data_IF_358485903700
#
_entry.id   IF_358485903700
#
_cell.length_a   1.000
_cell.length_b   1.000
_cell.length_c   1.000
_cell.angle_alpha   90.00
_cell.angle_beta   90.00
_cell.angle_gamma   90.00
#
_symmetry.space_group_name_H-M   'P 1'
#
loop_
_entity.id
_entity.type
_entity.pdbx_description
1 polymer ?
#
# COMPACT_ATOMS: atom_id res chain seq x y z
N UNK A 1 -104.86 -19.84 -33.91
CA UNK A 1 -103.63 -19.72 -32.66
C UNK A 1 -102.47 -20.55 -33.68
N UNK A 2 -101.55 -19.53 -34.67
CA UNK A 2 -101.00 -18.45 -34.26
C UNK A 2 -99.88 -18.45 -33.14
N UNK A 3 -98.90 -18.71 -32.66
CA UNK A 3 -97.79 -17.87 -32.77
C UNK A 3 -96.62 -18.01 -33.43
N UNK A 4 -95.60 -17.19 -34.05
CA UNK A 4 -94.68 -16.79 -35.29
C UNK A 4 -94.01 -16.86 -34.24
N UNK A 5 -92.05 -17.22 -34.90
CA UNK A 5 -91.00 -16.63 -34.67
C UNK A 5 -89.99 -17.14 -33.92
N UNK A 6 -89.32 -17.17 -34.28
CA UNK A 6 -87.53 -16.59 -33.61
C UNK A 6 -86.95 -17.54 -34.15
N UNK A 7 -86.08 -17.08 -35.52
CA UNK A 7 -84.75 -16.83 -36.10
C UNK A 7 -84.04 -16.07 -34.84
N UNK A 8 -83.49 -16.86 -34.51
CA UNK A 8 -82.02 -16.11 -33.77
C UNK A 8 -80.35 -16.52 -34.21
N UNK A 9 -79.68 -15.16 -35.01
CA UNK A 9 -78.59 -15.58 -35.50
C UNK A 9 -77.44 -15.65 -34.29
N UNK A 10 -76.38 -15.97 -34.80
CA UNK A 10 -74.88 -15.77 -34.78
C UNK A 10 -74.48 -15.02 -33.40
N UNK A 11 -74.30 -15.65 -32.22
CA UNK A 11 -73.18 -14.78 -31.70
C UNK A 11 -71.55 -15.22 -31.13
N UNK A 12 -70.63 -15.11 -32.05
CA UNK A 12 -69.16 -14.56 -31.83
C UNK A 12 -68.54 -15.53 -30.47
N UNK A 13 -68.04 -16.68 -31.24
CA UNK A 13 -66.87 -17.63 -30.89
C UNK A 13 -65.96 -15.72 -30.45
N UNK A 14 -65.54 -15.16 -29.56
CA UNK A 14 -64.58 -14.01 -29.49
C UNK A 14 -63.32 -14.54 -29.62
N UNK A 15 -63.08 -14.26 -30.77
CA UNK A 15 -61.54 -14.55 -31.48
C UNK A 15 -60.48 -14.02 -30.85
N UNK A 16 -60.25 -13.96 -29.54
CA UNK A 16 -59.13 -14.01 -28.26
C UNK A 16 -58.14 -13.76 -28.88
N UNK A 17 -57.82 -13.09 -30.23
CA UNK A 17 -56.82 -12.72 -30.70
C UNK A 17 -55.35 -12.47 -29.53
N UNK A 18 -54.69 -13.43 -28.62
CA UNK A 18 -53.21 -13.69 -27.90
C UNK A 18 -52.47 -13.00 -28.90
N UNK A 19 -52.57 -11.71 -28.38
CA UNK A 19 -51.44 -10.78 -29.14
C UNK A 19 -50.03 -12.01 -28.64
N UNK A 20 -49.59 -12.48 -29.51
CA UNK A 20 -48.19 -12.85 -29.19
C UNK A 20 -47.26 -11.51 -29.28
N UNK A 21 -46.71 -10.97 -27.76
CA UNK A 21 -46.02 -10.51 -27.61
C UNK A 21 -44.48 -10.48 -28.31
N UNK A 22 -44.62 -9.88 -29.86
CA UNK A 22 -43.33 -10.04 -30.96
C UNK A 22 -42.82 -9.55 -29.54
N UNK A 23 -41.48 -10.77 -29.18
CA UNK A 23 -40.16 -10.07 -28.66
C UNK A 23 -39.36 -8.93 -29.07
N UNK A 24 -39.52 -7.85 -29.01
CA UNK A 24 -38.73 -6.61 -29.40
C UNK A 24 -37.15 -7.25 -29.89
N UNK A 25 -36.61 -7.49 -30.62
CA UNK A 25 -35.24 -7.76 -30.37
C UNK A 25 -34.59 -6.50 -30.67
N UNK A 26 -33.24 -6.03 -30.42
CA UNK A 26 -32.40 -4.62 -30.35
C UNK A 26 -32.43 -4.71 -31.94
N UNK A 27 -32.55 -3.88 -32.42
CA UNK A 27 -31.56 -3.62 -34.06
C UNK A 27 -29.95 -3.69 -33.84
N UNK A 28 -30.12 -4.11 -35.24
CA UNK A 28 -28.08 -3.90 -35.89
C UNK A 28 -27.67 -2.62 -35.43
N UNK A 29 -28.10 -1.71 -35.52
CA UNK A 29 -27.24 -0.68 -35.35
C UNK A 29 -27.70 -0.14 -33.60
N UNK A 30 -28.00 -0.74 -32.73
CA UNK A 30 -28.24 -0.24 -31.59
C UNK A 30 -27.23 -1.67 -30.85
N UNK A 31 -27.17 -3.01 -31.37
CA UNK A 31 -25.82 -3.72 -30.68
C UNK A 31 -24.97 -2.97 -31.06
N UNK A 32 -24.46 -2.74 -32.82
CA UNK A 32 -23.35 -1.76 -32.67
C UNK A 32 -22.90 -0.67 -32.18
N UNK A 33 -23.43 -0.31 -31.95
CA UNK A 33 -23.48 1.15 -31.25
C UNK A 33 -22.94 0.99 -29.52
N UNK A 34 -23.79 0.06 -29.05
CA UNK A 34 -23.72 -0.31 -27.62
C UNK A 34 -22.09 -1.07 -27.43
N UNK A 35 -22.09 -1.47 -28.48
CA UNK A 35 -20.51 -2.60 -28.45
C UNK A 35 -19.45 -1.71 -28.86
N UNK A 36 -19.77 -0.58 -29.44
CA UNK A 36 -18.88 0.30 -29.56
C UNK A 36 -18.04 1.38 -28.53
N UNK A 37 -19.43 1.36 -27.75
CA UNK A 37 -19.76 2.42 -26.65
C UNK A 37 -18.66 0.99 -25.29
N UNK A 38 -19.56 0.11 -25.29
CA UNK A 38 -18.54 -1.18 -24.11
C UNK A 38 -16.91 -1.26 -24.57
N UNK A 39 -16.62 -0.96 -25.97
CA UNK A 39 -15.54 -1.69 -26.32
C UNK A 39 -14.41 -0.11 -25.97
N UNK A 40 -14.90 1.04 -26.29
CA UNK A 40 -14.34 2.55 -25.83
C UNK A 40 -13.99 2.30 -24.24
N UNK A 41 -15.21 1.77 -23.58
CA UNK A 41 -15.27 1.84 -21.98
C UNK A 41 -13.71 0.55 -21.78
N UNK A 42 -13.90 -0.41 -21.90
CA UNK A 42 -13.36 -1.34 -22.23
C UNK A 42 -11.48 -0.88 -21.86
N UNK A 43 -11.11 -0.32 -22.98
CA UNK A 43 -10.01 0.42 -23.33
C UNK A 43 -9.08 1.21 -22.37
N UNK A 44 -10.38 2.05 -21.69
CA UNK A 44 -10.28 2.94 -20.49
C UNK A 44 -9.74 2.50 -19.08
N UNK A 45 -10.86 1.51 -19.25
CA UNK A 45 -10.41 0.62 -18.04
C UNK A 45 -9.60 -0.11 -17.92
N UNK A 46 -8.41 -0.82 -18.94
CA UNK A 46 -7.74 -1.78 -19.21
C UNK A 46 -6.24 -0.45 -19.02
N UNK A 47 -6.63 0.26 -19.71
CA UNK A 47 -5.75 1.71 -19.44
C UNK A 47 -5.65 1.96 -18.61
N UNK A 48 -5.88 1.95 -17.12
CA UNK A 48 -5.91 2.20 -15.80
C UNK A 48 -5.63 1.33 -14.83
N UNK A 49 -5.04 -0.24 -15.84
CA UNK A 49 -5.13 -0.79 -14.93
C UNK A 49 -3.35 -0.98 -14.41
N UNK A 50 -2.22 -0.67 -15.03
CA UNK A 50 -1.25 -0.67 -14.79
C UNK A 50 -0.81 0.61 -13.72
N UNK A 51 -2.03 1.28 -13.80
CA UNK A 51 -1.19 2.67 -12.80
C UNK A 51 -2.01 2.05 -11.38
N UNK A 52 -3.48 1.19 -11.63
CA UNK A 52 -3.80 0.81 -10.55
C UNK A 52 -2.82 0.28 -9.64
N UNK A 53 -2.29 -1.08 -10.16
CA UNK A 53 -1.30 -2.07 -9.74
C UNK A 53 -0.04 -0.94 -8.93
N UNK A 54 0.60 -0.21 -9.57
CA UNK A 54 2.02 0.33 -9.27
C UNK A 54 1.38 1.46 -7.98
N UNK A 55 0.08 1.80 -7.80
CA UNK A 55 0.01 2.76 -6.68
C UNK A 55 -0.61 1.81 -5.26
N UNK A 56 -1.17 0.48 -6.14
CA UNK A 56 -1.55 -0.44 -4.97
C UNK A 56 -0.34 -0.69 -4.35
N UNK A 57 1.10 -1.46 -5.24
CA UNK A 57 2.26 -1.43 -4.51
C UNK A 57 3.44 -0.68 -3.75
N UNK A 58 2.98 0.51 -4.26
CA UNK A 58 3.45 1.73 -3.49
C UNK A 58 3.05 2.20 -2.07
N UNK A 59 1.50 1.94 -2.26
CA UNK A 59 0.81 2.22 -0.68
C UNK A 59 1.04 0.68 0.15
N UNK A 60 1.11 -0.33 -0.31
CA UNK A 60 1.67 -1.92 0.28
C UNK A 60 3.14 -1.05 1.23
N UNK A 61 4.16 -0.51 -0.10
CA UNK A 61 5.49 -0.63 0.80
C UNK A 61 5.96 0.47 1.45
N UNK A 62 4.66 1.62 1.69
CA UNK A 62 4.64 2.82 2.28
C UNK A 62 4.11 2.52 3.48
N UNK A 63 3.46 1.38 3.85
CA UNK A 63 2.24 0.46 5.13
C UNK A 63 3.61 -0.13 5.89
N UNK A 64 4.14 -0.83 5.16
CA UNK A 64 5.47 -1.88 5.54
C UNK A 64 6.44 -1.26 6.45
N UNK A 65 6.92 0.26 5.31
CA UNK A 65 7.73 0.89 5.90
C UNK A 65 7.39 1.43 6.84
N UNK A 66 6.06 2.58 7.35
CA UNK A 66 5.76 2.77 8.78
C UNK A 66 5.70 1.63 9.92
N UNK A 67 5.62 0.77 9.50
CA UNK A 67 5.52 -0.30 10.59
C UNK A 67 6.98 -0.32 11.02
N UNK A 68 8.22 -0.66 10.06
CA UNK A 68 9.02 -0.62 10.14
C UNK A 68 9.77 0.29 11.01
N UNK A 69 9.51 1.71 10.77
CA UNK A 69 9.60 2.74 11.41
C UNK A 69 8.94 2.64 12.44
N UNK A 70 8.12 2.19 13.26
CA UNK A 70 7.48 2.44 14.33
C UNK A 70 8.06 1.40 15.15
N UNK A 71 8.25 0.09 14.41
CA UNK A 71 8.93 -0.27 15.23
C UNK A 71 10.86 -0.03 16.09
N UNK A 72 11.50 0.33 15.07
CA UNK A 72 12.65 1.15 15.49
C UNK A 72 12.43 2.17 16.38
N UNK A 73 11.64 3.41 16.10
CA UNK A 73 10.91 3.71 16.88
C UNK A 73 10.99 3.68 18.37
N UNK A 74 9.71 2.51 18.67
CA UNK A 74 9.58 1.69 20.00
C UNK A 74 10.86 1.47 20.62
N UNK A 75 11.79 0.78 19.69
CA UNK A 75 13.02 0.02 19.89
C UNK A 75 14.16 1.58 21.15
N UNK A 76 14.47 2.45 20.05
CA UNK A 76 14.96 3.77 20.36
C UNK A 76 14.26 4.40 21.69
N UNK A 77 13.07 4.32 22.20
CA UNK A 77 12.14 4.90 23.02
C UNK A 77 12.55 3.75 24.38
N UNK A 78 12.55 2.69 24.35
CA UNK A 78 13.03 1.67 25.12
C UNK A 78 14.01 1.85 26.12
N UNK A 79 15.27 1.76 24.61
CA UNK A 79 17.12 2.02 25.15
C UNK A 79 17.21 3.72 26.07
N UNK A 80 15.99 4.72 26.01
CA UNK A 80 16.25 6.01 26.42
C UNK A 80 15.72 5.21 27.95
N UNK A 81 14.79 4.70 28.35
CA UNK A 81 14.18 4.60 29.44
C UNK A 81 14.96 3.67 30.61
N UNK A 82 16.47 3.25 30.24
CA UNK A 82 17.53 2.47 30.99
C UNK A 82 17.78 3.51 32.61
N UNK A 83 17.40 3.07 33.80
CA UNK A 83 18.25 4.30 34.76
C UNK A 83 19.78 4.10 34.67
N UNK A 84 20.64 5.36 34.98
CA UNK A 84 21.85 5.16 35.04
C UNK A 84 22.77 4.45 35.42
N UNK A 85 23.47 3.58 34.77
CA UNK A 85 24.47 2.69 34.83
C UNK A 85 24.03 1.24 34.63
N UNK A 86 23.14 0.99 33.84
CA UNK A 86 22.32 -0.09 33.13
C UNK A 86 23.18 -0.61 31.85
N UNK A 87 23.29 -1.39 31.57
CA UNK A 87 23.87 -1.56 30.13
C UNK A 87 22.63 -1.71 29.25
N UNK A 88 22.49 -1.06 28.05
CA UNK A 88 21.43 -1.70 27.28
C UNK A 88 21.36 -2.87 26.71
N UNK A 89 20.23 -3.72 26.76
CA UNK A 89 19.70 -4.57 26.42
C UNK A 89 19.37 -5.01 24.49
N UNK A 90 19.57 -3.41 23.72
CA UNK A 90 19.45 -3.47 22.37
C UNK A 90 19.96 -4.91 21.98
N UNK A 91 21.27 -4.94 22.17
CA UNK A 91 22.07 -5.96 21.29
C UNK A 91 21.68 -7.57 21.91
N UNK A 92 20.76 -8.05 22.49
CA UNK A 92 20.02 -9.26 23.13
C UNK A 92 18.73 -9.40 22.47
N UNK A 93 17.61 -8.21 22.54
CA UNK A 93 16.45 -8.11 21.92
C UNK A 93 16.10 -7.23 21.03
N UNK A 94 16.88 -6.02 21.01
CA UNK A 94 16.08 -5.26 19.58
C UNK A 94 17.07 -5.18 18.26
N UNK A 95 17.66 -4.04 17.44
CA UNK A 95 18.71 -3.90 16.54
C UNK A 95 19.80 -3.86 16.75
N UNK A 96 20.11 -3.46 18.05
CA UNK A 96 21.60 -3.22 18.24
C UNK A 96 22.29 -2.06 17.96
N UNK A 97 21.20 -0.87 17.62
CA UNK A 97 21.45 0.15 17.78
C UNK A 97 22.38 1.07 18.72
N UNK A 98 22.87 1.99 18.38
CA UNK A 98 24.36 2.88 18.66
C UNK A 98 23.75 4.00 19.86
N UNK A 99 21.84 4.15 19.64
CA UNK A 99 21.38 5.20 20.12
C UNK A 99 22.23 5.84 21.41
N UNK A 100 22.32 5.18 22.46
CA UNK A 100 22.59 5.32 24.11
C UNK A 100 24.05 5.75 24.04
N UNK A 101 24.88 5.73 23.01
CA UNK A 101 26.65 6.14 23.07
C UNK A 101 26.76 7.28 22.51
N UNK A 102 27.24 8.67 23.56
CA UNK A 102 27.57 9.66 23.05
C UNK A 102 28.88 9.50 22.68
N UNK A 103 29.01 8.83 21.74
CA UNK A 103 30.74 8.93 21.12
C UNK A 103 30.60 8.24 19.91
N UNK A 104 29.46 7.32 19.35
CA UNK A 104 28.86 6.55 18.76
C UNK A 104 28.60 7.30 17.43
N UNK A 105 29.26 7.93 16.04
CA UNK A 105 28.44 8.66 15.20
C UNK A 105 28.31 8.29 14.32
N UNK A 106 28.25 6.51 13.92
CA UNK A 106 28.29 6.09 12.69
C UNK A 106 26.39 5.75 13.03
N UNK A 107 26.24 6.54 11.47
CA UNK A 107 24.56 5.87 11.13
C UNK A 107 24.55 4.20 11.03
N UNK A 108 23.45 4.21 11.75
CA UNK A 108 23.02 2.63 11.66
C UNK A 108 21.83 2.24 9.82
N UNK A 109 22.43 0.99 9.78
CA UNK A 109 21.82 0.55 8.18
C UNK A 109 21.19 -0.83 9.09
N UNK A 110 19.72 -0.95 8.46
CA UNK A 110 18.71 -2.11 8.86
C UNK A 110 18.49 -2.50 7.13
N UNK A 111 18.09 -3.75 7.13
CA UNK A 111 17.43 -4.16 5.87
C UNK A 111 16.14 -4.85 6.41
N UNK A 112 15.07 -4.58 5.79
CA UNK A 112 13.82 -5.46 6.05
C UNK A 112 13.65 -5.90 4.98
N UNK A 113 12.72 -7.85 5.20
CA UNK A 113 11.45 -7.95 4.33
C UNK A 113 10.78 -7.40 3.72
N UNK A 114 9.68 -7.69 2.46
CA UNK A 114 8.48 -7.29 2.19
C UNK A 114 7.31 -7.38 3.76
N UNK A 115 7.77 -8.07 4.95
CA UNK A 115 6.87 -8.67 5.53
C UNK A 115 7.50 -7.41 6.83
N UNK A 116 8.19 -6.56 6.44
CA UNK A 116 9.15 -5.53 7.71
C UNK A 116 9.91 -6.57 8.47
N UNK A 117 10.10 -7.58 8.35
CA UNK A 117 10.93 -8.77 9.28
C UNK A 117 12.59 -8.32 8.98
N UNK A 118 13.52 -7.52 9.89
CA UNK A 118 14.82 -7.55 9.70
C UNK A 118 15.35 -8.64 9.27
N UNK A 119 16.37 -8.25 8.49
CA UNK A 119 17.08 -9.63 7.83
C UNK A 119 18.35 -9.05 7.39
N UNK A 120 19.38 -9.88 7.28
CA UNK A 120 20.80 -9.69 7.22
C UNK A 120 21.86 -9.36 8.85
N UNK A 121 22.40 -8.83 8.16
CA UNK A 121 23.25 -7.79 9.37
C UNK A 121 23.29 -6.18 9.74
N UNK A 122 23.22 -5.98 11.17
CA UNK A 122 23.39 -4.67 11.47
C UNK A 122 24.45 -3.90 10.26
N UNK A 123 24.38 -2.74 9.66
CA UNK A 123 25.43 -1.84 9.29
C UNK A 123 26.27 -2.85 7.79
N UNK A 124 25.21 -4.28 7.62
CA UNK A 124 25.80 -4.76 6.22
C UNK A 124 25.68 -3.43 4.84
N UNK A 125 27.17 -3.97 3.94
CA UNK A 125 27.38 -2.98 3.52
C UNK A 125 26.98 -3.12 1.66
N UNK A 126 25.77 -4.32 1.87
CA UNK A 126 25.04 -4.72 0.88
C UNK A 126 23.48 -5.03 1.66
N UNK A 127 22.79 -4.83 0.23
CA UNK A 127 21.26 -5.30 0.84
C UNK A 127 21.38 -6.54 0.62
N UNK A 128 20.59 -7.62 1.59
CA UNK A 128 20.72 -9.24 1.04
C UNK A 128 19.54 -9.08 0.30
N UNK A 129 19.50 -10.13 -0.19
CA UNK A 129 18.91 -10.80 -1.52
C UNK A 129 17.40 -11.06 -1.37
N UNK A 130 16.90 -10.91 -0.03
CA UNK A 130 15.16 -10.76 0.25
C UNK A 130 15.06 -9.78 0.81
N UNK A 131 16.00 -8.67 0.82
CA UNK A 131 15.56 -7.40 1.40
C UNK A 131 14.86 -6.41 0.48
N UNK A 132 14.15 -5.92 0.90
CA UNK A 132 12.19 -4.83 0.27
C UNK A 132 13.10 -3.55 0.72
N UNK A 133 12.87 -3.21 2.18
CA UNK A 133 13.47 -1.53 2.61
C UNK A 133 15.02 -1.98 3.53
N UNK A 134 15.44 -0.61 3.18
CA UNK A 134 16.77 0.27 4.22
C UNK A 134 16.03 0.73 5.28
N UNK A 135 16.41 0.49 6.06
CA UNK A 135 16.46 1.79 7.08
C UNK A 135 17.67 2.27 7.53
N UNK A 136 17.35 3.38 7.71
CA UNK A 136 18.88 4.49 8.02
C UNK A 136 18.72 5.28 9.33
N UNK A 137 19.62 4.91 10.33
CA UNK A 137 19.46 5.76 11.67
C UNK A 137 20.23 6.60 11.98
N UNK A 138 20.59 8.21 12.06
CA UNK A 138 21.35 8.99 11.75
C UNK A 138 21.78 9.64 13.07
N UNK A 139 22.28 9.75 13.67
CA UNK A 139 22.32 10.52 15.02
C UNK A 139 23.17 12.23 14.91
N UNK A 140 22.19 13.22 14.93
CA UNK A 140 22.29 14.52 15.10
C UNK A 140 22.86 15.31 16.40
N UNK A 141 23.43 16.35 16.25
CA UNK A 141 24.36 16.77 17.67
C UNK A 141 23.32 18.25 17.45
N UNK A 142 23.70 19.24 18.76
CA UNK A 142 25.28 19.33 19.26
C UNK A 142 24.68 18.93 21.10
N UNK A 143 26.33 18.68 21.40
CA UNK A 143 26.47 18.05 23.30
C UNK A 143 26.29 18.47 24.33
N UNK A 144 25.28 19.11 25.00
CA UNK A 144 25.72 19.89 26.10
C UNK A 144 24.37 19.57 26.99
N UNK A 145 23.22 18.61 27.29
CA UNK A 145 22.42 18.61 28.38
C UNK A 145 21.32 17.55 27.80
N UNK A 146 21.59 16.47 28.07
CA UNK A 146 20.65 14.77 27.85
C UNK A 146 20.33 14.81 27.00
N UNK A 147 19.72 15.45 25.84
CA UNK A 147 19.06 14.99 24.53
C UNK A 147 19.80 15.04 23.46
N UNK A 148 19.81 14.01 22.71
CA UNK A 148 20.25 13.71 21.49
C UNK A 148 19.06 13.63 20.19
N UNK A 149 18.75 13.49 19.07
CA UNK A 149 17.93 13.42 17.98
C UNK A 149 18.81 12.74 16.84
N UNK A 150 17.95 11.44 16.74
CA UNK A 150 18.02 10.33 15.50
C UNK A 150 17.26 10.87 14.05
N UNK A 151 17.99 11.35 13.54
CA UNK A 151 16.94 11.04 11.87
C UNK A 151 16.79 9.82 11.71
N UNK A 152 15.19 9.38 11.09
CA UNK A 152 15.21 7.73 10.74
C UNK A 152 15.11 7.87 9.27
N UNK A 153 15.46 7.18 8.14
CA UNK A 153 14.90 7.39 6.77
C UNK A 153 14.44 6.34 6.72
N UNK A 154 13.52 5.31 6.33
CA UNK A 154 13.12 4.16 5.31
C UNK A 154 13.12 4.49 4.32
N UNK A 155 13.63 3.21 3.13
CA UNK A 155 13.63 3.52 1.80
C UNK A 155 13.17 1.81 0.96
N UNK A 156 12.45 2.38 -0.12
CA UNK A 156 12.54 1.28 -1.42
C UNK A 156 13.02 1.82 -2.78
N UNK A 157 13.65 1.10 -3.66
CA UNK A 157 14.19 -0.42 -2.75
C UNK A 157 14.94 -0.15 -2.37
N UNK A 158 15.71 -1.21 -1.48
CA UNK A 158 17.20 -1.17 -0.65
C UNK A 158 18.06 -1.25 -0.82
N UNK A 159 18.57 -1.24 -2.40
CA UNK A 159 19.65 -0.83 -2.74
C UNK A 159 19.93 0.60 -2.93
N UNK A 160 18.95 1.65 -2.94
CA UNK A 160 19.06 2.51 -2.69
C UNK A 160 19.14 3.56 -1.57
N UNK A 161 20.17 4.13 -1.06
CA UNK A 161 20.61 4.82 -0.26
C UNK A 161 20.14 6.18 -0.83
N UNK A 162 18.79 6.90 -0.31
CA UNK A 162 19.22 8.70 -0.09
C UNK A 162 19.63 9.45 0.43
N UNK A 163 20.12 9.15 1.38
CA UNK A 163 21.30 9.87 2.31
C UNK A 163 22.69 10.11 1.48
N UNK A 164 23.15 9.03 0.60
CA UNK A 164 24.41 8.97 0.09
C UNK A 164 24.68 10.39 -1.27
N UNK A 165 25.87 10.83 -0.96
CA UNK A 165 26.13 12.10 -2.05
C UNK A 165 25.76 11.66 -3.41
N UNK A 166 25.06 12.33 -4.39
CA UNK A 166 24.74 11.75 -5.68
C UNK A 166 24.13 10.58 -5.98
N UNK A 167 23.27 9.83 -4.72
CA UNK A 167 23.00 8.90 -4.74
C UNK A 167 21.01 8.89 -6.26
N UNK A 168 20.73 7.74 -6.51
CA UNK A 168 19.51 7.63 -7.55
C UNK A 168 18.25 8.18 -6.23
N UNK A 169 17.62 8.56 -7.06
CA UNK A 169 16.06 8.73 -6.00
C UNK A 169 15.28 7.71 -6.28
N UNK A 170 15.00 7.01 -4.86
CA UNK A 170 14.60 5.96 -4.15
C UNK A 170 13.01 5.50 -5.18
N UNK A 171 12.27 4.81 -5.49
CA UNK A 171 10.89 4.57 -5.70
C UNK A 171 9.82 5.15 -4.73
N UNK A 172 10.31 5.04 -3.31
CA UNK A 172 9.50 6.02 -2.01
C UNK A 172 10.50 5.80 -0.76
N UNK A 173 10.29 6.76 -0.15
CA UNK A 173 10.95 6.65 1.08
C UNK A 173 9.80 7.64 2.32
N UNK A 174 10.08 7.18 3.84
CA UNK A 174 9.49 7.67 5.01
C UNK A 174 10.80 8.08 5.46
N UNK A 175 10.20 9.84 6.23
CA UNK A 175 11.57 10.13 7.19
C UNK A 175 10.92 10.64 8.20
N UNK A 176 11.42 10.11 9.73
CA UNK A 176 10.96 10.95 10.82
C UNK A 176 12.31 11.54 12.12
N UNK A 177 11.79 12.20 12.78
CA UNK A 177 12.88 12.62 13.38
C UNK A 177 12.55 12.16 14.77
N UNK A 178 13.42 11.49 16.04
CA UNK A 178 12.76 11.01 16.96
C UNK A 178 14.05 11.65 18.08
N UNK A 179 13.51 12.43 19.33
CA UNK A 179 14.61 12.52 20.62
C UNK A 179 15.13 11.33 21.55
N UNK A 180 16.03 11.00 21.43
CA UNK A 180 16.99 10.49 22.00
C UNK A 180 17.64 10.80 23.49
N UNK A 181 17.13 10.51 24.50
CA UNK A 181 17.41 10.96 25.40
C UNK A 181 18.70 10.20 26.65
N UNK A 182 19.12 10.46 27.11
CA UNK A 182 20.19 9.79 28.44
C UNK A 182 19.58 9.69 29.70
#
# INVERSE_FOLDING_TARGET
>A
MEIDGATGKSQNARHMKRHVHRTAGFSLVEVTLALGVAAFCLIAVLGLLPTSLRTQQASIEQTVANGVMTEILGDLRADVRLPPGQASKEGISGFGLHGHWAQVYAPDTLFFTNEGKWTGALNASSAPADAALRAKVTYLFPPNASTSVAKIIVSWPPQVDPTAPGAPVPAGFVETFIAVNR
#
